data_IF_611596419861
#
_entry.id   IF_611596419861
#
_cell.length_a   1.000
_cell.length_b   1.000
_cell.length_c   1.000
_cell.angle_alpha   90.00
_cell.angle_beta   90.00
_cell.angle_gamma   90.00
#
_symmetry.space_group_name_H-M   'P 1'
#
loop_
_entity.id
_entity.type
_entity.pdbx_description
1 polymer ?
#
# COMPACT_ATOMS: atom_id res chain seq x y z
N UNK A 1 -16.69 -32.50 -18.63
CA UNK A 1 -17.47 -31.11 -18.14
C UNK A 1 -16.89 -30.69 -16.51
N UNK A 2 -17.26 -32.04 -15.51
CA UNK A 2 -17.37 -31.87 -14.13
C UNK A 2 -16.47 -31.48 -13.60
N UNK A 3 -15.18 -32.02 -14.23
CA UNK A 3 -13.52 -31.62 -13.62
C UNK A 3 -13.24 -30.29 -13.96
N UNK A 4 -13.36 -29.61 -14.72
CA UNK A 4 -13.13 -28.00 -15.27
C UNK A 4 -14.23 -27.46 -15.19
N UNK A 5 -15.41 -27.88 -14.65
CA UNK A 5 -16.13 -26.47 -13.84
C UNK A 5 -15.71 -26.87 -12.62
N UNK A 6 -14.68 -27.95 -11.94
CA UNK A 6 -14.55 -28.23 -10.54
C UNK A 6 -13.27 -27.21 -10.54
N UNK A 7 -12.45 -27.61 -11.71
CA UNK A 7 -10.78 -26.26 -11.76
C UNK A 7 -11.14 -25.11 -11.78
N UNK A 8 -12.92 -24.48 -12.86
CA UNK A 8 -12.78 -23.15 -12.74
C UNK A 8 -13.69 -22.94 -11.66
N UNK A 9 -14.21 -23.49 -11.01
CA UNK A 9 -15.02 -22.74 -9.65
C UNK A 9 -13.90 -22.89 -8.63
N UNK A 10 -12.82 -23.81 -8.49
CA UNK A 10 -11.66 -23.34 -7.41
C UNK A 10 -11.09 -22.40 -7.79
N UNK A 11 -10.35 -22.20 -9.20
CA UNK A 11 -9.98 -20.77 -9.54
C UNK A 11 -11.25 -19.95 -9.59
N UNK A 12 -12.06 -19.29 -9.49
CA UNK A 12 -13.07 -18.54 -8.98
C UNK A 12 -13.33 -18.61 -7.36
N UNK A 13 -13.02 -20.11 -6.63
CA UNK A 13 -13.52 -19.85 -5.45
C UNK A 13 -12.18 -19.57 -4.53
N UNK A 14 -10.95 -19.55 -5.11
CA UNK A 14 -9.82 -18.81 -4.64
C UNK A 14 -9.73 -17.69 -5.29
N UNK A 15 -10.69 -17.27 -6.06
CA UNK A 15 -10.37 -15.73 -6.48
C UNK A 15 -10.31 -14.65 -4.92
N UNK A 16 -9.10 -14.02 -5.06
CA UNK A 16 -9.14 -12.67 -4.43
C UNK A 16 -10.55 -12.25 -2.78
N UNK A 17 -11.31 -12.21 -4.31
CA UNK A 17 -12.60 -11.74 -4.09
C UNK A 17 -13.88 -12.39 -2.70
N UNK A 18 -13.44 -13.65 -3.25
CA UNK A 18 -14.12 -15.02 -2.21
C UNK A 18 -13.34 -14.93 -0.81
N UNK A 19 -12.16 -14.40 -0.69
CA UNK A 19 -11.15 -14.60 0.63
C UNK A 19 -11.49 -13.64 1.56
N UNK A 20 -11.85 -12.48 0.27
CA UNK A 20 -12.14 -11.36 1.35
C UNK A 20 -13.79 -11.31 1.73
N UNK A 21 -14.29 -11.50 1.15
CA UNK A 21 -15.96 -11.80 1.33
C UNK A 21 -15.88 -12.77 2.63
N UNK A 22 -15.38 -13.83 2.37
CA UNK A 22 -15.16 -14.95 3.75
C UNK A 22 -14.42 -14.28 4.92
N UNK A 23 -13.93 -13.72 4.78
CA UNK A 23 -12.81 -12.70 5.82
C UNK A 23 -13.84 -12.27 6.32
N UNK A 24 -14.55 -11.06 5.99
CA UNK A 24 -15.79 -9.93 6.47
C UNK A 24 -16.45 -10.55 7.17
N UNK A 25 -17.12 -11.62 6.32
CA UNK A 25 -18.34 -12.34 6.75
C UNK A 25 -17.89 -13.39 8.34
N UNK A 26 -16.88 -13.85 8.50
CA UNK A 26 -16.22 -14.73 9.39
C UNK A 26 -15.99 -13.61 10.56
N UNK A 27 -15.27 -12.56 10.11
CA UNK A 27 -15.00 -11.91 11.23
C UNK A 27 -16.21 -10.52 12.08
N UNK A 28 -16.77 -10.27 11.16
CA UNK A 28 -18.05 -9.88 11.84
C UNK A 28 -19.09 -11.22 12.49
N UNK A 29 -19.42 -12.02 12.34
CA UNK A 29 -19.95 -13.05 13.10
C UNK A 29 -18.98 -13.49 14.06
N UNK A 30 -17.86 -13.18 14.17
CA UNK A 30 -17.15 -13.87 15.63
C UNK A 30 -17.73 -12.50 16.13
N UNK A 31 -17.05 -11.19 15.73
CA UNK A 31 -16.87 -9.71 16.48
C UNK A 31 -18.98 -9.62 16.84
N UNK A 32 -19.90 -10.12 16.34
CA UNK A 32 -21.21 -10.25 16.74
C UNK A 32 -21.75 -10.77 17.72
N UNK A 33 -21.34 -12.34 17.83
CA UNK A 33 -21.13 -12.95 18.94
C UNK A 33 -20.59 -12.56 20.11
N UNK A 34 -18.99 -12.13 19.91
CA UNK A 34 -18.67 -10.89 21.11
C UNK A 34 -19.45 -9.67 21.69
N UNK A 35 -20.01 -8.80 21.03
CA UNK A 35 -21.26 -7.95 20.88
C UNK A 35 -22.25 -8.43 21.91
N UNK A 36 -22.92 -9.65 21.26
CA UNK A 36 -23.93 -10.19 22.11
C UNK A 36 -24.02 -10.51 23.40
N UNK A 37 -22.57 -11.38 23.69
CA UNK A 37 -22.67 -11.71 24.69
C UNK A 37 -22.00 -10.63 25.77
N UNK A 38 -21.69 -9.63 25.38
CA UNK A 38 -21.33 -8.63 26.41
C UNK A 38 -22.66 -7.40 26.84
N UNK A 39 -23.66 -7.86 25.82
CA UNK A 39 -24.54 -6.74 25.46
C UNK A 39 -25.87 -7.48 26.00
N UNK A 40 -25.77 -8.66 26.38
CA UNK A 40 -27.01 -9.57 27.22
C UNK A 40 -27.41 -9.40 27.90
N UNK A 41 -26.92 -8.26 28.81
CA UNK A 41 -27.82 -7.59 30.09
C UNK A 41 -27.90 -6.07 30.15
N UNK A 42 -27.25 -5.60 29.25
CA UNK A 42 -27.81 -4.11 28.26
C UNK A 42 -29.07 -3.65 27.80
N UNK A 43 -30.24 -3.92 28.72
CA UNK A 43 -31.77 -3.35 28.01
C UNK A 43 -31.68 -2.08 28.03
N UNK A 44 -30.46 -1.10 28.51
CA UNK A 44 -30.53 0.60 27.97
C UNK A 44 -30.36 0.73 26.21
N UNK A 45 -30.03 -0.17 25.48
CA UNK A 45 -29.65 -0.22 24.37
C UNK A 45 -30.51 -0.27 23.14
N UNK A 46 -31.98 -1.12 23.54
CA UNK A 46 -32.74 -0.95 22.63
C UNK A 46 -34.38 0.01 23.06
N UNK A 47 -34.80 0.57 21.56
CA UNK A 47 -36.23 1.31 22.14
C UNK A 47 -37.61 0.44 22.50
N UNK A 48 -38.52 0.44 23.50
CA UNK A 48 -39.22 0.12 23.26
C UNK A 48 -40.32 0.31 22.56
N UNK A 49 -40.74 -0.52 21.51
CA UNK A 49 -41.69 -0.84 20.47
C UNK A 49 -43.19 -0.48 21.38
N UNK A 50 -43.77 0.23 20.86
CA UNK A 50 -45.61 0.11 21.55
C UNK A 50 -45.87 -0.90 20.91
N UNK A 51 -46.42 -1.92 21.93
CA UNK A 51 -46.83 -3.30 21.30
C UNK A 51 -46.44 -4.55 21.38
N UNK A 52 -45.08 -4.36 21.86
CA UNK A 52 -44.27 -5.74 21.97
C UNK A 52 -43.32 -5.43 23.49
N UNK A 53 -43.87 -5.21 24.33
CA UNK A 53 -43.26 -5.59 25.59
C UNK A 53 -42.22 -6.49 26.27
N UNK A 54 -42.35 -7.79 25.45
CA UNK A 54 -41.61 -8.48 25.60
C UNK A 54 -40.20 -8.50 24.84
N UNK A 55 -39.89 -7.28 24.35
CA UNK A 55 -38.62 -7.60 23.16
C UNK A 55 -37.35 -6.28 23.74
N UNK A 56 -37.40 -6.35 24.82
CA UNK A 56 -36.69 -5.55 25.74
C UNK A 56 -35.05 -6.37 25.80
N UNK A 57 -35.20 -7.74 25.65
CA UNK A 57 -33.92 -8.45 25.02
C UNK A 57 -33.08 -7.48 23.81
N UNK A 58 -31.73 -7.68 24.22
CA UNK A 58 -31.06 -7.69 22.51
C UNK A 58 -31.09 -8.75 21.97
N UNK A 59 -31.56 -9.04 20.14
CA UNK A 59 -31.73 -10.02 19.68
C UNK A 59 -29.62 -10.20 19.26
N UNK A 60 -29.09 -11.49 18.90
CA UNK A 60 -28.36 -11.34 18.27
C UNK A 60 -28.08 -10.90 16.58
N UNK A 61 -29.30 -10.99 15.88
CA UNK A 61 -29.21 -10.08 14.44
C UNK A 61 -29.22 -9.11 15.08
N UNK A 62 -29.35 -8.01 15.70
CA UNK A 62 -29.01 -6.90 16.19
C UNK A 62 -27.71 -6.57 16.42
N UNK A 63 -27.09 -7.46 17.17
CA UNK A 63 -25.66 -7.60 17.39
C UNK A 63 -24.72 -7.84 16.27
N UNK A 64 -25.28 -8.61 15.14
CA UNK A 64 -24.84 -9.03 14.17
C UNK A 64 -24.81 -8.04 12.92
N UNK A 65 -26.03 -7.56 13.17
CA UNK A 65 -26.25 -6.22 11.86
C UNK A 65 -25.08 -5.05 12.66
N UNK A 66 -25.13 -4.70 13.92
CA UNK A 66 -24.26 -3.51 14.19
C UNK A 66 -22.29 -3.92 14.20
N UNK A 67 -22.06 -5.27 13.88
CA UNK A 67 -21.00 -5.88 13.97
C UNK A 67 -20.37 -6.30 12.45
N UNK A 68 -21.33 -6.33 11.29
CA UNK A 68 -21.80 -6.09 9.84
C UNK A 68 -21.44 -4.61 9.19
N UNK A 69 -22.07 -3.85 9.74
CA UNK A 69 -22.53 -2.91 9.71
C UNK A 69 -21.22 -1.81 10.61
N UNK A 70 -20.16 -2.08 10.94
CA UNK A 70 -19.03 -1.43 11.15
C UNK A 70 -17.74 -1.75 10.66
N UNK A 71 -18.15 -2.91 10.06
CA UNK A 71 -16.60 -3.42 9.14
C UNK A 71 -17.30 -3.34 7.82
N UNK A 72 -18.38 -2.91 7.37
CA UNK A 72 -18.48 -2.58 6.01
C UNK A 72 -18.39 -1.44 5.98
N UNK A 73 -18.30 -0.42 7.25
CA UNK A 73 -18.34 1.32 7.28
C UNK A 73 -19.41 1.43 7.18
N UNK A 74 -20.84 1.15 6.86
CA UNK A 74 -22.24 1.41 6.52
C UNK A 74 -22.63 2.46 7.40
N UNK A 75 -22.31 2.81 8.76
CA UNK A 75 -22.44 3.03 9.79
C UNK A 75 -24.31 3.45 10.31
N UNK A 76 -24.90 2.44 9.80
CA UNK A 76 -26.17 1.96 10.39
C UNK A 76 -26.46 0.62 11.48
N UNK A 77 -27.02 1.47 12.63
CA UNK A 77 -27.40 0.55 14.12
C UNK A 77 -29.03 0.80 14.44
N UNK A 78 -29.57 -0.42 14.60
CA UNK A 78 -30.79 -1.07 14.94
C UNK A 78 -30.64 -0.80 16.41
N UNK A 79 -29.36 -0.34 17.22
CA UNK A 79 -29.22 -0.07 18.61
C UNK A 79 -28.85 1.39 18.80
N UNK A 80 -29.21 2.05 19.73
CA UNK A 80 -28.99 3.27 20.08
C UNK A 80 -27.11 2.69 20.70
N UNK A 81 -26.52 3.35 19.66
CA UNK A 81 -24.80 3.12 19.90
C UNK A 81 -24.44 3.89 20.98
N UNK A 82 -24.83 4.90 21.79
CA UNK A 82 -24.27 5.23 22.84
C UNK A 82 -24.61 5.10 23.77
N UNK A 83 -25.87 3.92 24.46
CA UNK A 83 -25.78 3.60 25.24
C UNK A 83 -25.13 2.29 25.19
N UNK A 84 -24.54 1.41 24.35
CA UNK A 84 -23.65 0.38 24.43
C UNK A 84 -22.58 0.48 25.45
N UNK A 85 -21.76 -0.62 25.73
CA UNK A 85 -21.06 -1.07 26.98
C UNK A 85 -19.79 0.25 26.02
N UNK A 86 -18.81 0.37 27.11
CA UNK A 86 -17.49 0.77 26.24
C UNK A 86 -16.72 -0.75 25.41
N UNK A 87 -16.71 -1.89 25.92
CA UNK A 87 -15.96 -2.90 24.91
C UNK A 87 -16.80 -3.11 23.39
N UNK A 88 -17.84 -2.73 23.42
CA UNK A 88 -18.56 -2.74 22.25
C UNK A 88 -18.48 -1.66 21.68
N UNK A 89 -18.24 -0.79 21.92
CA UNK A 89 -17.70 0.38 20.95
C UNK A 89 -16.24 0.71 20.31
N UNK A 90 -15.17 0.22 21.64
CA UNK A 90 -14.13 -0.63 20.84
C UNK A 90 -13.95 -1.17 20.36
N UNK A 91 -14.76 -2.39 20.09
CA UNK A 91 -15.15 -3.36 19.21
C UNK A 91 -15.40 -2.92 18.02
N UNK A 92 -16.43 -1.93 17.86
CA UNK A 92 -16.64 -1.22 16.75
C UNK A 92 -15.89 -0.57 16.05
N UNK A 93 -14.81 0.06 16.72
CA UNK A 93 -13.86 1.09 16.57
C UNK A 93 -12.58 -0.14 15.70
N UNK A 94 -12.92 -1.02 16.10
CA UNK A 94 -11.87 -2.08 15.81
C UNK A 94 -12.06 -2.49 14.17
N UNK A 95 -13.65 -2.73 14.33
CA UNK A 95 -13.82 -3.80 13.41
C UNK A 95 -14.05 -2.40 12.20
N UNK A 96 -14.46 -0.98 12.47
CA UNK A 96 -13.84 -0.01 10.99
C UNK A 96 -12.74 -0.16 10.52
N UNK A 97 -11.85 -0.02 11.44
CA UNK A 97 -10.15 -0.41 11.19
C UNK A 97 -9.76 -1.75 10.15
N UNK A 98 -10.47 -2.35 10.35
CA UNK A 98 -10.23 -3.76 9.81
C UNK A 98 -11.02 -3.42 8.14
N UNK A 99 -12.15 -2.99 8.55
CA UNK A 99 -13.05 -2.86 7.20
C UNK A 99 -12.71 -1.45 5.83
N UNK A 100 -11.55 -0.95 6.86
CA UNK A 100 -11.59 0.44 5.92
C UNK A 100 -10.66 -0.09 4.57
N UNK A 101 -11.21 0.47 3.82
CA UNK A 101 -9.96 0.27 2.11
C UNK A 101 -9.00 0.35 2.29
N UNK A 102 -8.29 1.65 3.33
CA UNK A 102 -7.13 1.55 3.24
C UNK A 102 -6.35 0.27 3.88
N UNK A 103 -6.81 -0.50 5.01
CA UNK A 103 -6.18 -1.65 5.66
C UNK A 103 -6.28 -2.86 4.27
N UNK A 104 -7.65 -2.73 4.28
CA UNK A 104 -7.73 -3.49 2.88
C UNK A 104 -6.56 -3.96 1.61
N UNK A 105 -6.50 -2.89 1.11
CA UNK A 105 -5.72 -2.69 0.17
C UNK A 105 -4.21 -2.81 0.75
N UNK A 106 -4.00 -3.05 1.82
CA UNK A 106 -2.51 -3.71 2.03
C UNK A 106 -2.08 -4.63 1.63
N UNK A 107 -3.34 -5.77 1.91
CA UNK A 107 -3.11 -7.35 1.93
C UNK A 107 -2.33 -7.78 1.04
N UNK A 108 -3.12 -7.70 -0.43
CA UNK A 108 -2.30 -7.90 -1.66
C UNK A 108 -0.99 -7.36 -1.60
N UNK A 109 -0.45 -6.20 -1.02
CA UNK A 109 0.90 -5.64 -1.18
C UNK A 109 1.43 -6.48 -0.75
N UNK A 110 1.28 -6.66 0.38
CA UNK A 110 1.84 -7.56 1.21
C UNK A 110 2.06 -9.31 0.60
N UNK A 111 0.72 -10.00 0.08
CA UNK A 111 0.82 -11.41 -0.55
C UNK A 111 2.01 -11.16 -1.48
N UNK A 112 1.40 -9.63 -2.44
CA UNK A 112 2.58 -9.72 -3.89
C UNK A 112 3.79 -9.40 -3.48
N UNK A 113 4.49 -8.85 -2.11
CA UNK A 113 5.79 -8.88 -2.03
C UNK A 113 6.32 -10.18 -1.18
N UNK A 114 5.66 -10.88 -0.46
CA UNK A 114 6.11 -12.28 -0.14
C UNK A 114 5.93 -12.94 -1.71
N UNK A 115 5.63 -13.35 -2.12
CA UNK A 115 5.31 -14.02 -3.35
C UNK A 115 6.78 -13.44 -3.88
N UNK A 116 6.60 -12.33 -4.64
CA UNK A 116 8.21 -11.80 -5.12
C UNK A 116 9.28 -12.13 -4.46
N UNK A 117 9.02 -11.76 -3.16
CA UNK A 117 10.60 -12.50 -2.41
C UNK A 117 10.70 -13.77 -2.60
N UNK A 118 9.97 -15.00 -2.82
CA UNK A 118 10.14 -16.16 -2.89
C UNK A 118 10.45 -16.44 -4.39
N UNK A 119 10.24 -15.86 -5.24
CA UNK A 119 10.77 -15.67 -7.07
C UNK A 119 11.94 -15.59 -6.61
N UNK A 120 12.48 -14.37 -5.84
CA UNK A 120 13.72 -14.23 -5.95
C UNK A 120 14.55 -15.18 -5.22
N UNK A 121 14.47 -15.95 -4.38
CA UNK A 121 14.88 -16.43 -3.78
C UNK A 121 15.27 -18.01 -4.33
N UNK A 122 14.54 -17.97 -5.28
CA UNK A 122 14.48 -19.10 -5.79
C UNK A 122 15.40 -19.45 -7.38
N UNK A 123 15.20 -17.78 -7.79
CA UNK A 123 16.19 -17.60 -8.57
C UNK A 123 17.46 -17.28 -8.43
N UNK A 124 18.02 -16.83 -7.24
CA UNK A 124 18.95 -16.52 -6.60
C UNK A 124 19.54 -18.20 -6.26
N UNK A 125 19.01 -18.94 -5.73
CA UNK A 125 19.47 -20.30 -5.64
C UNK A 125 19.65 -21.12 -7.09
N UNK A 126 18.89 -20.82 -7.98
CA UNK A 126 19.03 -21.57 -9.33
C UNK A 126 20.43 -21.12 -9.93
N UNK A 127 20.94 -19.50 -9.55
CA UNK A 127 21.62 -18.67 -9.74
C UNK A 127 23.18 -19.01 -9.75
N UNK A 128 22.83 -19.26 -8.41
CA UNK A 128 23.96 -20.39 -7.33
C UNK A 128 24.49 -21.52 -7.44
N UNK A 129 23.32 -22.27 -7.69
CA UNK A 129 23.60 -23.45 -8.66
C UNK A 129 24.59 -23.87 -9.82
N UNK A 130 24.20 -22.33 -10.80
CA UNK A 130 24.66 -22.24 -11.75
C UNK A 130 26.34 -21.75 -12.16
N UNK A 131 26.71 -22.40 -10.92
CA UNK A 131 28.40 -22.79 -10.76
C UNK A 131 29.10 -23.30 -11.76
N UNK A 132 28.27 -24.45 -12.04
CA UNK A 132 28.73 -26.03 -12.74
C UNK A 132 27.88 -26.36 -13.78
N UNK A 133 27.19 -25.20 -14.46
CA UNK A 133 25.99 -25.43 -15.81
C UNK A 133 26.94 -24.55 -16.39
N UNK A 134 27.48 -24.50 -17.60
CA UNK A 134 27.77 -23.53 -18.88
C UNK A 134 26.75 -23.84 -19.90
N UNK A 135 25.68 -22.94 -19.84
CA UNK A 135 24.80 -22.59 -20.80
C UNK A 135 26.01 -21.82 -21.76
N UNK A 136 26.23 -22.50 -23.02
CA UNK A 136 26.12 -22.10 -24.21
C UNK A 136 24.91 -21.76 -24.73
N UNK A 137 24.01 -21.23 -25.22
CA UNK A 137 23.40 -20.33 -25.83
C UNK A 137 23.76 -20.34 -27.19
N UNK A 138 23.52 -21.09 -27.93
CA UNK A 138 24.15 -21.45 -29.52
C UNK A 138 22.73 -21.64 -30.19
N UNK A 139 22.16 -20.56 -30.91
CA UNK A 139 20.85 -21.29 -32.09
C UNK A 139 21.28 -22.36 -32.46
N UNK A 140 20.99 -23.28 -32.17
CA UNK A 140 20.25 -24.53 -33.09
C UNK A 140 19.32 -25.40 -32.52
N UNK A 141 17.99 -25.47 -33.29
CA UNK A 141 16.94 -26.09 -33.14
C UNK A 141 17.52 -27.48 -33.26
N UNK A 142 17.24 -28.42 -32.14
CA UNK A 142 17.67 -29.65 -32.32
C UNK A 142 16.26 -30.96 -31.93
N UNK A 143 15.56 -31.20 -32.96
CA UNK A 143 14.81 -32.00 -32.55
C UNK A 143 15.56 -33.74 -32.45
N UNK A 144 15.45 -34.20 -31.19
CA UNK A 144 15.66 -35.52 -31.14
C UNK A 144 14.45 -36.51 -30.54
N UNK A 145 13.41 -37.59 -31.41
CA UNK A 145 12.39 -38.57 -30.78
C UNK A 145 12.04 -37.79 -29.83
N UNK A 146 10.58 -38.25 -29.84
CA UNK A 146 9.49 -38.52 -29.33
C UNK A 146 9.49 -38.97 -27.91
N UNK A 147 9.23 -37.84 -27.03
CA UNK A 147 7.93 -37.81 -26.21
C UNK A 147 8.61 -36.79 -24.60
N UNK A 148 8.01 -35.38 -24.59
CA UNK A 148 7.99 -35.55 -23.51
C UNK A 148 7.54 -35.84 -22.41
N UNK A 149 8.23 -35.57 -21.50
CA UNK A 149 7.99 -36.04 -20.01
C UNK A 149 7.92 -34.56 -19.06
N UNK A 150 6.83 -34.47 -18.79
CA UNK A 150 6.41 -33.31 -17.74
C UNK A 150 7.30 -33.56 -16.38
N UNK A 151 7.10 -32.78 -15.94
CA UNK A 151 7.39 -32.86 -14.02
C UNK A 151 9.46 -33.06 -14.22
N UNK A 152 9.21 -31.97 -13.11
CA UNK A 152 11.05 -31.80 -12.20
C UNK A 152 11.49 -32.41 -11.28
N UNK A 153 11.88 -33.51 -11.67
CA UNK A 153 12.80 -34.55 -10.47
C UNK A 153 13.79 -34.46 -10.63
N UNK A 154 14.55 -34.18 -10.08
CA UNK A 154 16.37 -33.79 -9.70
C UNK A 154 16.22 -35.00 -9.73
N UNK A 155 17.14 -35.88 -10.69
CA UNK A 155 17.73 -37.17 -10.57
C UNK A 155 19.13 -37.17 -10.28
N UNK A 156 19.49 -37.53 -8.67
CA UNK A 156 21.03 -37.22 -8.43
C UNK A 156 21.98 -38.13 -8.83
N UNK A 157 22.87 -37.91 -9.91
CA UNK A 157 23.44 -38.66 -11.14
C UNK A 157 24.82 -39.04 -10.07
N UNK A 158 24.84 -40.29 -8.98
CA UNK A 158 25.68 -40.75 -8.65
C UNK A 158 26.62 -41.76 -9.82
N UNK A 159 28.07 -40.99 -9.85
CA UNK A 159 28.71 -41.83 -11.26
C UNK A 159 29.47 -42.59 -10.13
N UNK A 160 29.80 -43.89 -10.90
CA UNK A 160 30.26 -45.06 -10.70
C UNK A 160 31.91 -45.45 -9.86
N UNK A 161 32.24 -44.46 -10.96
CA UNK A 161 33.52 -44.03 -11.52
C UNK A 161 34.74 -43.22 -10.79
N UNK A 162 34.11 -42.50 -9.29
CA UNK A 162 35.49 -41.88 -8.41
C UNK A 162 36.20 -40.34 -9.02
N UNK A 163 35.50 -39.91 -10.21
CA UNK A 163 36.09 -38.81 -10.64
C UNK A 163 36.09 -37.42 -9.71
N UNK A 164 35.76 -37.34 -8.67
CA UNK A 164 35.85 -35.67 -8.31
C UNK A 164 36.95 -35.20 -7.99
N UNK A 165 38.19 -36.08 -7.95
CA UNK A 165 39.56 -34.84 -7.34
C UNK A 165 39.98 -33.79 -8.56
N UNK A 166 39.57 -34.32 -9.74
CA UNK A 166 40.16 -33.39 -11.07
C UNK A 166 39.31 -31.82 -11.02
N UNK A 167 38.13 -31.89 -11.00
CA UNK A 167 37.37 -30.62 -10.67
C UNK A 167 37.71 -29.63 -9.64
N UNK A 168 38.14 -29.82 -8.24
CA UNK A 168 38.31 -29.67 -7.74
C UNK A 168 39.81 -28.61 -7.75
N UNK A 169 40.88 -29.02 -8.48
CA UNK A 169 41.99 -28.54 -8.97
C UNK A 169 41.66 -27.07 -9.95
N UNK A 170 40.98 -27.53 -11.09
CA UNK A 170 40.53 -26.93 -12.20
C UNK A 170 39.73 -25.43 -11.79
N UNK A 171 38.71 -25.66 -10.68
CA UNK A 171 38.02 -24.56 -10.07
C UNK A 171 39.37 -23.50 -9.50
N UNK A 172 40.19 -24.19 -8.64
CA UNK A 172 40.88 -23.84 -7.79
C UNK A 172 42.47 -23.17 -9.00
N UNK A 173 42.04 -23.57 -10.13
CA UNK A 173 43.21 -22.64 -11.13
C UNK A 173 42.17 -21.81 -11.33
N UNK A 174 41.41 -22.01 -12.11
CA UNK A 174 39.90 -21.21 -12.73
C UNK A 174 40.40 -19.68 -11.62
N UNK A 175 39.78 -19.49 -10.81
CA UNK A 175 39.78 -18.83 -9.11
C UNK A 175 41.24 -18.07 -9.39
N UNK A 176 42.36 -18.68 -9.56
CA UNK A 176 43.61 -18.10 -9.28
C UNK A 176 43.67 -17.19 -10.83
N UNK A 177 43.28 -17.64 -11.48
CA UNK A 177 43.49 -16.74 -13.00
C UNK A 177 42.99 -15.43 -13.38
N UNK A 178 41.37 -16.04 -12.43
CA UNK A 178 40.48 -14.79 -12.05
C UNK A 178 40.87 -13.75 -11.14
N UNK A 179 41.67 -13.89 -10.32
CA UNK A 179 42.69 -13.10 -9.16
C UNK A 179 43.70 -12.59 -10.03
N UNK A 180 44.39 -13.10 -11.11
CA UNK A 180 45.45 -12.68 -12.24
C UNK A 180 45.03 -11.51 -12.75
N UNK A 181 43.58 -11.57 -13.20
CA UNK A 181 42.71 -10.93 -14.33
C UNK A 181 42.71 -9.32 -13.67
N UNK A 182 42.18 -9.54 -12.81
CA UNK A 182 41.54 -8.48 -12.10
C UNK A 182 42.93 -7.88 -11.47
N UNK A 183 43.57 -8.44 -11.31
CA UNK A 183 45.25 -7.93 -11.42
C UNK A 183 45.41 -6.81 -12.27
N UNK A 184 45.24 -7.35 -13.27
CA UNK A 184 45.77 -7.00 -14.93
C UNK A 184 44.91 -5.68 -14.77
N UNK A 185 43.61 -5.95 -14.87
CA UNK A 185 42.36 -4.74 -14.97
C UNK A 185 42.63 -3.53 -14.23
N UNK A 186 42.70 -3.70 -12.90
CA UNK A 186 43.27 -2.23 -11.77
C UNK A 186 44.91 -2.25 -12.41
N UNK A 187 45.57 -2.77 -12.75
CA UNK A 187 46.78 -2.33 -13.35
C UNK A 187 46.83 -1.44 -14.97
N UNK A 188 46.03 -2.06 -15.43
CA UNK A 188 45.47 -0.99 -16.50
C UNK A 188 44.51 0.26 -16.56
N UNK A 189 43.71 -0.08 -15.35
CA UNK A 189 43.26 1.18 -14.62
C UNK A 189 43.85 1.88 -14.23
N UNK A 190 44.87 2.14 -13.43
CA UNK A 190 46.15 2.76 -12.95
C UNK A 190 46.91 3.49 -14.11
N UNK A 191 47.48 2.51 -15.46
CA UNK A 191 47.96 3.01 -16.49
C UNK A 191 47.16 3.88 -17.16
N UNK A 192 45.55 3.81 -16.99
CA UNK A 192 44.69 4.90 -17.90
C UNK A 192 44.51 6.00 -17.33
N UNK A 193 44.50 5.73 -16.13
CA UNK A 193 44.44 7.03 -14.96
C UNK A 193 45.53 8.29 -15.38
N UNK A 194 46.54 7.59 -15.16
CA UNK A 194 48.27 8.12 -15.22
C UNK A 194 48.14 8.59 -16.95
N UNK A 195 47.99 7.84 -17.94
CA UNK A 195 47.82 8.90 -19.19
C UNK A 195 46.52 9.44 -19.02
N UNK A 196 45.67 9.64 -18.52
CA UNK A 196 44.49 10.78 -18.40
C UNK A 196 45.11 11.98 -17.60
N UNK A 197 45.68 11.76 -16.80
CA UNK A 197 46.67 12.66 -16.00
C UNK A 197 47.75 13.77 -16.51
N UNK A 198 48.39 12.32 -17.70
CA UNK A 198 49.15 12.86 -18.36
C UNK A 198 48.86 13.97 -19.39
N UNK A 199 47.64 13.56 -20.02
CA UNK A 199 46.96 14.50 -20.64
C UNK A 199 46.19 15.26 -20.54
N UNK A 200 45.97 15.47 -18.87
CA UNK A 200 45.76 16.23 -18.82
C UNK A 200 46.69 18.18 -18.78
N UNK A 201 47.85 17.30 -18.05
CA UNK A 201 48.82 18.17 -17.89
C UNK A 201 49.43 18.63 -19.22
N UNK A 202 48.89 17.84 -20.07
CA UNK A 202 49.45 18.40 -21.32
C UNK A 202 48.58 19.38 -21.98
N UNK A 203 47.33 19.03 -22.26
CA UNK A 203 46.36 19.90 -22.17
C UNK A 203 46.39 21.36 -22.00
N UNK A 204 46.80 21.07 -20.49
CA UNK A 204 46.83 22.46 -19.55
C UNK A 204 48.31 23.02 -20.46
N UNK A 205 49.29 22.41 -21.03
CA UNK A 205 50.34 22.68 -21.24
C UNK A 205 50.08 23.34 -22.99
N UNK A 206 49.13 22.95 -23.64
CA UNK A 206 48.28 22.81 -25.29
C UNK A 206 47.77 24.51 -25.22
N UNK A 207 46.86 24.88 -24.04
CA UNK A 207 46.10 25.63 -23.66
C UNK A 207 46.83 27.28 -23.39
N UNK A 208 48.30 26.74 -23.35
CA UNK A 208 49.12 27.90 -23.72
C UNK A 208 49.88 27.93 -24.70
N UNK A 209 49.45 27.33 -25.94
CA UNK A 209 50.19 27.40 -27.06
C UNK A 209 49.44 27.07 -28.22
N UNK A 210 48.08 27.27 -28.10
CA UNK A 210 47.48 27.38 -29.62
C UNK A 210 46.35 27.70 -29.65
N UNK A 211 46.13 29.05 -29.53
CA UNK A 211 45.17 30.28 -30.29
C UNK A 211 46.02 29.57 -32.11
N UNK A 212 44.94 29.17 -33.13
CA UNK A 212 44.91 29.19 -33.76
C UNK A 212 44.82 27.34 -34.62
N UNK A 213 43.98 27.33 -35.98
CA UNK A 213 44.21 26.23 -36.36
C UNK A 213 43.41 25.14 -36.41
N UNK A 214 42.44 24.81 -36.68
CA UNK A 214 41.44 23.93 -37.13
C UNK A 214 42.05 22.73 -38.08
N UNK A 215 41.49 21.63 -38.61
CA UNK A 215 41.03 20.84 -39.71
C UNK A 215 41.70 19.73 -39.55
N UNK A 216 40.63 18.50 -39.57
CA UNK A 216 40.03 17.40 -40.06
C UNK A 216 40.57 16.03 -40.16
N UNK A 217 39.83 14.95 -39.82
CA UNK A 217 40.00 13.71 -40.56
C UNK A 217 40.93 12.79 -39.56
N UNK A 218 40.40 11.73 -39.05
CA UNK A 218 40.05 10.28 -39.72
C UNK A 218 39.59 9.11 -39.06
N UNK A 219 38.65 8.63 -39.10
CA UNK A 219 38.17 7.21 -39.54
C UNK A 219 38.52 6.08 -38.16
N UNK A 220 36.75 5.71 -38.26
CA UNK A 220 36.79 4.14 -37.76
C UNK A 220 37.12 3.25 -38.42
N UNK A 221 37.48 1.80 -37.94
CA UNK A 221 37.54 0.56 -38.41
C UNK A 221 36.38 -0.42 -37.96
N UNK A 222 35.54 -1.14 -38.13
CA UNK A 222 34.73 -1.94 -37.62
C UNK A 222 34.83 -3.33 -37.42
N UNK A 223 35.53 -3.24 -36.02
CA UNK A 223 35.86 -4.91 -35.40
C UNK A 223 35.09 -5.07 -34.47
N UNK A 224 34.28 -5.83 -34.16
CA UNK A 224 33.52 -6.15 -32.77
C UNK A 224 32.48 -6.16 -32.70
N UNK A 225 31.39 -7.11 -33.22
CA UNK A 225 30.28 -8.38 -33.22
C UNK A 225 30.26 -9.10 -32.49
N UNK A 226 30.85 -10.46 -32.50
CA UNK A 226 30.60 -11.01 -31.34
C UNK A 226 30.93 -10.74 -29.91
N UNK A 227 31.71 -9.68 -29.39
CA UNK A 227 32.36 -9.15 -28.67
C UNK A 227 30.85 -8.16 -28.06
N UNK A 228 30.17 -8.02 -28.66
CA UNK A 228 28.99 -6.87 -28.08
C UNK A 228 27.40 -7.73 -28.07
N UNK A 229 27.52 -9.22 -28.42
CA UNK A 229 25.70 -9.98 -28.20
C UNK A 229 26.21 -10.62 -26.49
N UNK A 230 27.26 -11.34 -26.02
CA UNK A 230 27.45 -11.36 -24.82
C UNK A 230 27.86 -10.19 -23.65
N UNK A 231 27.72 -8.84 -24.25
CA UNK A 231 27.88 -7.15 -23.38
C UNK A 231 26.78 -7.47 -23.50
N UNK A 232 26.21 -7.26 -24.40
CA UNK A 232 24.31 -6.98 -24.33
C UNK A 232 23.61 -7.81 -23.37
N UNK A 233 23.81 -9.17 -23.67
CA UNK A 233 23.28 -9.76 -22.58
C UNK A 233 23.04 -9.96 -21.05
N UNK A 234 24.86 -9.50 -20.93
CA UNK A 234 24.79 -9.27 -19.04
C UNK A 234 24.27 -8.01 -18.99
N UNK A 235 24.22 -6.80 -19.78
CA UNK A 235 23.99 -5.39 -19.54
C UNK A 235 22.20 -5.70 -19.27
N UNK A 236 21.93 -6.59 -20.09
CA UNK A 236 19.97 -6.81 -20.02
C UNK A 236 19.89 -7.35 -18.81
N UNK A 237 20.47 -8.56 -18.23
CA UNK A 237 20.52 -9.02 -17.48
C UNK A 237 20.43 -8.83 -16.05
N UNK A 238 21.42 -7.47 -15.81
CA UNK A 238 22.05 -6.70 -14.93
C UNK A 238 20.57 -5.67 -14.98
N UNK A 239 20.56 -5.67 -16.03
CA UNK A 239 19.35 -4.11 -16.11
C UNK A 239 17.94 -4.62 -15.39
N UNK A 240 17.58 -5.73 -15.42
CA UNK A 240 16.39 -6.88 -15.04
C UNK A 240 16.67 -7.01 -13.75
N UNK A 241 17.79 -7.44 -13.45
CA UNK A 241 17.84 -7.67 -11.76
C UNK A 241 17.75 -5.96 -10.98
N UNK A 242 18.44 -5.14 -11.42
CA UNK A 242 18.07 -3.56 -10.98
C UNK A 242 16.81 -3.20 -10.85
N UNK A 243 16.08 -3.46 -12.15
CA UNK A 243 14.94 -2.96 -12.00
C UNK A 243 13.87 -3.98 -10.94
N UNK A 244 13.98 -5.28 -10.49
CA UNK A 244 13.15 -6.25 -9.87
C UNK A 244 13.45 -6.04 -8.37
N UNK A 245 15.22 -5.26 -8.00
CA UNK A 245 15.39 -4.76 -6.77
C UNK A 245 14.51 -3.50 -6.51
N UNK A 246 14.69 -2.72 -7.20
CA UNK A 246 14.16 -1.20 -7.25
C UNK A 246 12.63 -1.60 -6.83
N UNK A 247 11.80 -2.36 -7.78
CA UNK A 247 10.38 -2.74 -7.50
C UNK A 247 10.26 -3.29 -5.84
N UNK A 248 10.86 -4.47 -5.61
CA UNK A 248 10.85 -4.90 -3.78
C UNK A 248 11.54 -3.87 -3.23
N UNK A 249 11.83 -2.99 -3.42
CA UNK A 249 12.14 -1.98 -2.31
C UNK A 249 11.27 -0.83 -2.66
N UNK A 250 10.49 -0.69 -3.23
CA UNK A 250 9.38 0.65 -3.52
C UNK A 250 8.12 -0.43 -3.49
N UNK A 251 7.74 -1.49 -2.96
CA UNK A 251 6.80 -1.92 -2.25
C UNK A 251 7.04 -2.26 -0.95
N UNK A 252 8.41 -2.45 -0.33
CA UNK A 252 8.66 -2.32 0.71
C UNK A 252 8.13 -1.34 1.55
N UNK A 253 8.57 0.28 1.02
CA UNK A 253 8.65 1.49 1.38
C UNK A 253 6.90 2.07 1.28
N UNK A 254 6.02 1.75 0.08
CA UNK A 254 4.52 1.99 0.43
C UNK A 254 3.90 1.50 1.78
N UNK A 255 4.24 -0.14 1.91
CA UNK A 255 3.85 -0.31 3.35
C UNK A 255 3.69 0.58 4.17
N UNK A 256 5.33 1.04 4.32
CA UNK A 256 5.42 1.81 5.63
C UNK A 256 4.63 3.37 5.27
N UNK A 257 4.45 3.72 4.13
CA UNK A 257 4.52 5.01 3.77
C UNK A 257 2.58 5.04 4.49
N UNK A 258 2.23 3.58 4.06
CA UNK A 258 0.64 4.11 4.04
C UNK A 258 0.41 3.88 6.05
N UNK A 259 0.76 3.08 6.53
CA UNK A 259 0.99 3.23 8.29
C UNK A 259 1.58 4.56 8.43
N UNK A 260 2.51 5.01 7.97
CA UNK A 260 2.76 6.23 8.23
C UNK A 260 1.37 7.48 8.06
N UNK A 261 0.99 7.25 6.80
CA UNK A 261 -0.52 7.82 6.46
C UNK A 261 -1.20 7.87 7.30
N UNK A 262 -1.54 6.86 7.78
CA UNK A 262 -3.03 5.95 9.33
C UNK A 262 -2.56 7.13 10.19
N UNK A 263 -1.05 6.98 11.00
CA UNK A 263 -0.54 7.47 11.89
C UNK A 263 -0.63 8.60 12.21
N UNK A 264 0.15 9.39 10.81
CA UNK A 264 -0.30 11.03 10.60
C UNK A 264 -1.57 11.64 11.22
N UNK A 265 -2.47 11.26 10.26
CA UNK A 265 -3.69 11.60 9.48
C UNK A 265 -4.34 11.02 11.40
N UNK A 266 -4.37 10.18 12.07
CA UNK A 266 -5.11 10.21 13.19
C UNK A 266 -4.07 10.82 14.01
N UNK A 267 -3.29 11.16 14.13
CA UNK A 267 -2.63 12.21 15.63
C UNK A 267 -2.74 13.42 15.32
N UNK A 268 -2.89 14.34 13.94
CA UNK A 268 -3.64 15.23 13.61
C UNK A 268 -5.22 15.65 13.45
N UNK A 269 -5.25 14.52 12.94
CA UNK A 269 -6.73 14.90 13.48
C UNK A 269 -7.01 14.45 15.03
N UNK A 270 -6.53 13.93 15.58
CA UNK A 270 -6.92 13.22 17.31
C UNK A 270 -6.49 14.99 18.02
N UNK A 271 -5.66 15.42 17.47
CA UNK A 271 -5.02 16.75 18.04
C UNK A 271 -6.23 17.60 17.84
N UNK A 272 -6.06 17.62 16.81
CA UNK A 272 -7.13 18.92 16.81
C UNK A 272 -8.71 18.75 17.12
N UNK A 273 -9.34 17.89 16.91
CA UNK A 273 -10.78 17.38 17.48
C UNK A 273 -10.69 17.03 19.05
N UNK A 274 -9.37 16.85 19.63
CA UNK A 274 -9.82 17.13 21.10
C UNK A 274 -9.31 18.28 21.78
N UNK A 275 -8.55 19.35 20.87
CA UNK A 275 -8.19 20.89 21.59
C UNK A 275 -9.69 21.06 21.15
N UNK A 276 -9.87 21.64 20.02
CA UNK A 276 -11.95 21.93 19.87
C UNK A 276 -12.91 21.70 20.75
N UNK A 277 -12.61 20.21 21.33
CA UNK A 277 -13.63 19.81 22.16
C UNK A 277 -13.61 20.10 23.47
N UNK A 278 -11.95 20.27 23.90
CA UNK A 278 -11.78 20.75 25.49
C UNK A 278 -11.60 22.09 25.65
N UNK A 279 -11.38 22.81 24.36
CA UNK A 279 -11.26 24.54 24.79
C UNK A 279 -12.52 25.11 24.36
N UNK A 280 -13.19 24.80 23.36
CA UNK A 280 -14.87 25.68 23.01
C UNK A 280 -15.63 25.52 24.33
N UNK A 281 -16.40 26.22 24.52
CA UNK A 281 -17.24 26.53 26.12
C UNK A 281 -18.52 25.71 25.82
N UNK A 282 -18.63 25.59 24.66
CA UNK A 282 -19.85 25.06 24.11
C UNK A 282 -20.05 23.42 24.24
N UNK A 283 -18.53 23.16 23.37
CA UNK A 283 -18.51 21.57 23.32
C UNK A 283 -17.74 21.09 24.49
N UNK A 284 -17.53 22.07 25.91
CA UNK A 284 -17.61 21.13 27.14
C UNK A 284 -18.40 21.12 27.44
N UNK A 285 -19.70 22.13 27.32
CA UNK A 285 -21.34 21.84 27.88
C UNK A 285 -21.72 20.19 27.27
N UNK A 286 -21.84 20.39 25.83
CA UNK A 286 -22.40 19.24 25.23
C UNK A 286 -22.25 17.89 25.73
N UNK A 287 -20.41 17.75 26.28
CA UNK A 287 -19.51 17.09 26.86
C UNK A 287 -19.58 16.43 28.24
N UNK A 288 -19.87 17.52 28.68
CA UNK A 288 -20.09 17.62 30.24
C UNK A 288 -21.31 17.10 30.48
N UNK A 289 -22.64 17.18 29.83
CA UNK A 289 -23.88 16.53 29.87
C UNK A 289 -23.76 14.36 29.62
N UNK A 290 -22.75 15.07 28.19
CA UNK A 290 -22.96 13.26 28.15
C UNK A 290 -21.41 12.53 29.44
N UNK A 291 -20.94 13.18 29.39
CA UNK A 291 -19.95 12.39 30.46
C UNK A 291 -20.81 12.21 31.99
N UNK A 292 -21.16 12.98 32.53
CA UNK A 292 -22.68 12.86 33.68
C UNK A 292 -23.59 11.69 33.40
N UNK A 293 -24.16 11.67 32.05
CA UNK A 293 -25.10 10.26 31.82
C UNK A 293 -24.23 9.48 31.00
N UNK A 294 -23.31 9.12 30.56
CA UNK A 294 -22.96 8.29 29.48
C UNK A 294 -21.21 7.67 30.09
N UNK A 295 -20.66 8.40 30.58
CA UNK A 295 -19.01 8.75 31.15
C UNK A 295 -18.80 9.24 30.04
N UNK A 296 -18.63 9.78 28.63
CA UNK A 296 -18.17 9.93 27.64
C UNK A 296 -17.35 11.03 27.95
N UNK A 297 -15.81 10.78 27.88
CA UNK A 297 -15.12 11.68 27.96
C UNK A 297 -14.34 12.47 27.23
N UNK A 298 -14.09 13.48 27.02
CA UNK A 298 -13.49 14.50 25.25
C UNK A 298 -12.43 13.61 24.37
N UNK A 299 -11.20 12.29 25.41
CA UNK A 299 -10.77 11.73 24.66
C UNK A 299 -11.37 10.52 23.72
N UNK A 300 -12.26 9.99 24.57
CA UNK A 300 -12.92 9.27 24.01
C UNK A 300 -13.71 9.48 22.79
N UNK A 301 -14.38 10.60 22.81
CA UNK A 301 -15.55 11.44 21.79
C UNK A 301 -14.57 11.38 20.80
N UNK A 302 -12.93 12.25 20.93
CA UNK A 302 -11.80 12.54 19.75
C UNK A 302 -11.22 11.21 19.43
N UNK A 303 -10.64 10.26 19.97
CA UNK A 303 -10.75 8.81 19.02
C UNK A 303 -11.63 8.21 18.52
N UNK A 304 -13.04 8.59 19.24
CA UNK A 304 -14.30 7.90 18.28
C UNK A 304 -14.45 8.66 16.83
N UNK A 305 -14.32 10.01 17.42
CA UNK A 305 -14.69 10.80 15.80
C UNK A 305 -13.95 10.66 14.63
N UNK A 306 -12.82 10.66 15.15
CA UNK A 306 -11.51 10.85 13.98
C UNK A 306 -11.70 9.09 13.39
N UNK A 307 -11.28 7.78 14.20
CA UNK A 307 -11.60 6.45 13.46
C UNK A 307 -12.81 6.81 12.45
N UNK A 308 -14.09 6.84 13.42
CA UNK A 308 -15.14 6.79 12.56
C UNK A 308 -15.60 7.75 11.22
N UNK A 309 -14.94 9.04 11.68
CA UNK A 309 -14.99 9.66 10.08
C UNK A 309 -13.91 9.34 8.86
N UNK A 310 -12.66 8.77 9.35
CA UNK A 310 -11.29 8.28 8.74
C UNK A 310 -11.97 7.35 7.62
N UNK A 311 -12.59 6.44 8.62
CA UNK A 311 -13.46 5.18 7.52
C UNK A 311 -14.51 5.59 6.98
N UNK A 312 -14.81 6.67 6.85
CA UNK A 312 -16.36 6.81 6.58
C UNK A 312 -17.65 6.38 7.03
N UNK A 313 -17.12 5.60 8.24
CA UNK A 313 -18.44 4.66 8.53
C UNK A 313 -19.67 5.38 9.59
N UNK A 314 -19.90 6.94 10.00
CA UNK A 314 -20.80 7.12 9.68
C UNK A 314 -21.50 6.98 11.52
N UNK A 315 -20.97 6.20 12.12
CA UNK A 315 -21.13 6.01 13.88
C UNK A 315 -20.89 7.25 14.32
N UNK A 316 -21.83 7.46 15.46
CA UNK A 316 -21.05 8.65 16.89
C UNK A 316 -21.59 8.01 17.85
N UNK A 317 -20.67 8.60 18.97
CA UNK A 317 -20.73 8.14 20.24
C UNK A 317 -22.16 9.00 20.93
N UNK A 318 -22.21 10.46 20.12
CA UNK A 318 -23.84 11.09 20.94
C UNK A 318 -24.71 10.73 20.71
N UNK A 319 -25.55 11.17 21.40
CA UNK A 319 -27.19 10.73 21.74
C UNK A 319 -27.77 10.95 20.36
N UNK A 320 -28.44 11.53 19.71
CA UNK A 320 -28.75 12.26 18.66
C UNK A 320 -28.02 12.25 17.29
N UNK A 321 -28.66 11.53 16.84
CA UNK A 321 -28.28 11.23 14.99
C UNK A 321 -26.93 12.07 14.72
N UNK A 322 -25.75 11.27 14.98
CA UNK A 322 -24.37 11.09 14.65
C UNK A 322 -23.59 12.69 14.58
N UNK A 323 -24.77 13.83 14.41
CA UNK A 323 -24.12 14.98 14.15
C UNK A 323 -24.69 16.01 14.36
N UNK A 324 -25.75 16.12 14.49
CA UNK A 324 -26.53 16.86 15.13
C UNK A 324 -26.61 18.22 15.71
N UNK A 325 -25.98 17.38 17.47
CA UNK A 325 -25.77 17.72 18.68
C UNK A 325 -24.38 18.87 18.44
N UNK A 326 -23.38 18.97 17.21
CA UNK A 326 -22.25 19.62 16.91
C UNK A 326 -23.13 20.68 15.71
N UNK A 327 -23.99 21.02 15.72
CA UNK A 327 -24.41 21.40 14.54
C UNK A 327 -23.87 23.36 15.07
N UNK A 328 -23.15 23.49 13.79
CA UNK A 328 -22.70 24.89 14.37
C UNK A 328 -21.46 24.93 14.69
N UNK A 329 -20.81 24.19 15.09
CA UNK A 329 -19.51 23.93 15.28
C UNK A 329 -18.40 23.73 14.42
N UNK A 330 -18.39 24.47 14.10
CA UNK A 330 -17.71 24.93 12.45
C UNK A 330 -16.23 24.23 13.01
N UNK A 331 -15.44 24.14 14.09
CA UNK A 331 -14.17 23.81 14.62
C UNK A 331 -14.12 22.11 14.92
N UNK A 332 -15.28 21.58 15.10
CA UNK A 332 -15.30 19.66 14.94
C UNK A 332 -15.39 19.60 13.70
N UNK A 333 -16.79 20.08 13.06
CA UNK A 333 -17.05 20.05 12.08
C UNK A 333 -16.12 19.89 10.45
N UNK A 334 -14.97 20.48 10.29
CA UNK A 334 -14.02 21.29 9.36
C UNK A 334 -13.09 19.52 9.81
N UNK A 335 -12.21 19.37 10.85
CA UNK A 335 -11.96 18.14 11.23
C UNK A 335 -12.46 17.26 10.61
N UNK A 336 -13.60 16.77 10.97
CA UNK A 336 -14.50 15.87 10.44
C UNK A 336 -14.88 15.54 8.77
N UNK A 337 -15.07 16.78 8.49
CA UNK A 337 -15.17 16.52 7.36
C UNK A 337 -13.80 16.90 5.74
N UNK A 338 -12.36 16.82 6.51
CA UNK A 338 -11.45 16.60 6.27
C UNK A 338 -11.07 15.01 6.53
N UNK A 339 -11.02 14.84 7.18
CA UNK A 339 -11.14 13.28 7.67
C UNK A 339 -11.71 12.28 6.93
N UNK A 340 -12.94 13.01 6.33
CA UNK A 340 -14.16 12.08 5.27
C UNK A 340 -13.27 11.67 3.93
N UNK A 341 -12.68 13.07 3.81
CA UNK A 341 -12.22 13.73 2.46
C UNK A 341 -10.58 12.53 2.75
N UNK A 342 -9.72 12.36 3.18
CA UNK A 342 -8.88 11.93 3.42
C UNK A 342 -8.64 10.65 3.58
N UNK A 343 -9.75 10.06 4.61
CA UNK A 343 -10.53 8.52 3.98
C UNK A 343 -10.53 8.30 2.89
N UNK A 344 -11.89 7.24 2.90
CA UNK A 344 -11.79 6.42 1.52
C UNK A 344 -12.11 7.00 0.25
N UNK A 345 -12.85 8.20 0.45
CA UNK A 345 -12.95 9.30 -1.17
C UNK A 345 -11.93 9.66 -1.79
N UNK A 346 -11.17 10.54 -1.15
CA UNK A 346 -9.96 11.01 -1.77
C UNK A 346 -8.62 10.64 -1.06
N UNK A 347 -8.00 9.56 -0.26
CA UNK A 347 -7.33 8.69 -0.10
C UNK A 347 -5.74 8.67 -0.94
N UNK A 348 -6.28 8.14 -2.33
CA UNK A 348 -5.32 8.81 -3.35
C UNK A 348 -4.66 10.21 -3.55
N UNK A 349 -4.89 11.04 -3.12
CA UNK A 349 -4.67 12.41 -3.18
C UNK A 349 -3.85 12.81 -2.27
N UNK A 350 -4.27 13.08 -0.94
CA UNK A 350 -3.66 12.86 -0.22
C UNK A 350 -2.69 12.15 0.53
N UNK A 351 -2.63 10.83 0.07
CA UNK A 351 -1.59 10.08 0.05
C UNK A 351 -0.22 10.56 -0.89
N UNK A 352 -0.51 10.97 -1.66
CA UNK A 352 -0.02 11.11 -2.92
C UNK A 352 0.91 12.28 -2.34
N UNK A 353 0.40 13.59 -1.64
CA UNK A 353 0.72 14.58 -1.35
C UNK A 353 1.46 14.65 -0.01
N UNK A 354 1.33 14.04 0.54
CA UNK A 354 1.84 13.52 1.91
C UNK A 354 3.20 12.69 1.39
N UNK A 355 3.41 11.72 0.08
CA UNK A 355 4.55 11.37 -0.47
C UNK A 355 5.63 12.76 -0.53
N UNK A 356 4.85 13.49 -1.38
CA UNK A 356 5.63 14.01 -2.14
C UNK A 356 5.94 15.31 -1.07
N UNK A 357 5.18 15.57 -0.11
CA UNK A 357 6.03 16.18 1.40
C UNK A 357 7.57 15.53 1.76
N UNK A 358 7.37 14.02 1.72
CA UNK A 358 8.02 13.41 2.29
C UNK A 358 9.32 12.94 1.74
N UNK A 359 9.21 12.91 0.38
CA UNK A 359 10.22 12.36 -0.83
C UNK A 359 11.53 12.74 -0.54
N UNK A 360 12.68 12.13 -0.22
CA UNK A 360 13.99 13.29 0.03
C UNK A 360 14.26 13.33 -1.87
N UNK A 361 14.45 14.71 -2.21
CA UNK A 361 14.37 15.49 -3.13
C UNK A 361 16.08 15.06 -3.66
N UNK A 362 16.91 14.68 -3.27
CA UNK A 362 18.49 15.01 -3.32
C UNK A 362 18.74 13.54 -3.25
N UNK A 363 18.03 12.32 -2.66
CA UNK A 363 19.21 11.29 -2.04
C UNK A 363 19.26 9.86 -3.52
N UNK A 364 20.03 9.24 -2.92
CA UNK A 364 19.92 7.55 -2.82
C UNK A 364 18.92 6.92 -3.92
N UNK A 365 17.21 7.65 -2.82
CA UNK A 365 16.37 7.33 -2.82
C UNK A 365 15.59 7.39 -4.17
N UNK A 366 16.06 8.56 -4.58
CA UNK A 366 15.62 9.39 -5.93
C UNK A 366 14.91 8.03 -6.86
N UNK A 367 15.82 7.16 -7.67
CA UNK A 367 15.74 6.08 -8.73
C UNK A 367 14.51 5.35 -8.10
N UNK A 368 14.10 5.16 -6.69
CA UNK A 368 12.72 4.25 -5.98
C UNK A 368 11.69 5.06 -6.24
N UNK A 369 11.57 6.43 -5.69
CA UNK A 369 10.57 7.16 -5.61
C UNK A 369 9.98 7.79 -7.09
N UNK A 370 10.88 7.79 -8.32
CA UNK A 370 10.44 8.03 -9.68
C UNK A 370 9.85 6.49 -10.17
N UNK A 371 10.33 5.40 -9.52
CA UNK A 371 9.77 4.51 -10.15
C UNK A 371 8.47 3.74 -9.38
N UNK A 372 8.25 4.48 -8.32
CA UNK A 372 7.12 4.63 -7.55
C UNK A 372 5.87 5.28 -8.01
N UNK A 373 6.01 6.79 -8.08
CA UNK A 373 5.28 7.36 -9.14
C UNK A 373 5.11 7.26 -10.22
N UNK A 374 6.21 6.54 -11.20
CA UNK A 374 5.55 6.46 -12.89
C UNK A 374 4.62 4.43 -12.95
N UNK A 375 5.38 3.41 -12.28
CA UNK A 375 4.97 2.19 -12.17
C UNK A 375 3.66 2.61 -10.78
N UNK A 376 3.05 3.46 -10.03
CA UNK A 376 1.99 3.27 -9.16
C UNK A 376 1.24 2.43 -9.06
N UNK A 377 0.48 2.30 -10.07
CA UNK A 377 -0.67 0.97 -9.99
C UNK A 377 -0.36 -0.66 -9.81
N UNK A 378 1.15 -0.62 -10.49
CA UNK A 378 1.82 -2.07 -10.30
C UNK A 378 2.12 -2.23 -8.84
N UNK A 379 2.71 -1.18 -8.36
CA UNK A 379 3.21 -1.36 -6.88
C UNK A 379 1.99 -1.17 -6.17
N UNK A 380 0.88 -0.65 -6.07
CA UNK A 380 0.00 -0.47 -5.51
C UNK A 380 -1.52 0.15 -6.00
N UNK A 381 -2.38 -0.38 -5.72
CA UNK A 381 -4.09 -0.23 -6.44
C UNK A 381 -4.49 1.67 -6.12
N UNK A 382 -4.59 1.69 -4.99
CA UNK A 382 -4.58 3.16 -4.80
C UNK A 382 -3.68 4.61 -5.28
N UNK A 383 -2.70 4.36 -5.66
CA UNK A 383 -2.26 5.01 -6.15
C UNK A 383 -1.77 5.41 -7.60
N UNK A 384 -2.71 6.32 -7.92
CA UNK A 384 -2.98 6.81 -9.08
C UNK A 384 -2.01 7.28 -9.92
N UNK A 385 -1.92 7.70 -11.15
CA UNK A 385 -0.71 8.14 -12.17
C UNK A 385 -1.40 9.65 -11.70
N UNK A 386 -0.26 10.80 -11.92
CA UNK A 386 -0.47 12.13 -11.45
C UNK A 386 -1.36 13.08 -12.05
N UNK A 387 -1.82 12.91 -13.25
CA UNK A 387 -2.74 12.96 -14.02
C UNK A 387 -4.23 13.02 -13.36
N UNK A 388 -4.60 11.13 -13.36
CA UNK A 388 -5.45 10.75 -12.77
C UNK A 388 -5.87 11.33 -11.27
N UNK A 389 -4.76 11.51 -10.34
CA UNK A 389 -4.56 11.71 -9.15
C UNK A 389 -5.64 13.78 -9.19
N UNK A 390 -4.87 14.00 -9.69
CA UNK A 390 -5.92 16.16 -10.14
C UNK A 390 -6.83 15.74 -11.08
N UNK A 391 -7.33 14.73 -11.43
CA UNK A 391 -8.52 14.25 -12.31
C UNK A 391 -9.80 14.52 -10.96
N UNK A 392 -9.12 13.24 -9.88
CA UNK A 392 -10.04 12.62 -9.31
C UNK A 392 -10.18 13.88 -8.06
N UNK A 393 -9.33 15.16 -7.63
CA UNK A 393 -9.47 16.03 -7.29
C UNK A 393 -10.35 17.07 -7.37
N UNK A 394 -10.36 17.37 -8.89
CA UNK A 394 -11.08 18.09 -9.31
C UNK A 394 -12.75 17.87 -9.65
N UNK A 395 -12.95 16.71 -9.62
CA UNK A 395 -14.14 16.41 -10.14
C UNK A 395 -14.54 16.19 -9.02
N UNK A 396 -14.13 15.41 -7.73
CA UNK A 396 -14.54 15.88 -6.12
C UNK A 396 -15.02 17.73 -5.85
N UNK A 397 -14.13 17.98 -6.50
CA UNK A 397 -14.69 19.66 -5.68
C UNK A 397 -15.80 20.17 -6.24
N UNK A 398 -15.97 19.71 -7.63
CA UNK A 398 -16.65 20.33 -8.76
C UNK A 398 -17.88 19.56 -8.22
N UNK A 399 -18.15 18.05 -7.92
CA UNK A 399 -19.44 17.15 -7.04
C UNK A 399 -19.98 17.85 -5.80
N UNK A 400 -19.30 18.60 -5.11
CA UNK A 400 -18.97 19.05 -3.69
C UNK A 400 -19.97 20.60 -3.92
N UNK A 401 -19.53 21.15 -4.54
CA UNK A 401 -19.69 22.32 -5.07
C UNK A 401 -21.66 22.31 -5.65
N UNK A 402 -21.81 21.63 -6.87
CA UNK A 402 -22.80 21.19 -7.69
C UNK A 402 -24.11 20.85 -6.12
N UNK A 403 -23.57 19.87 -5.31
CA UNK A 403 -24.48 19.71 -4.43
C UNK A 403 -24.69 20.75 -3.17
N UNK A 404 -23.75 21.47 -3.20
CA UNK A 404 -23.57 22.51 -1.76
C UNK A 404 -24.70 23.50 -2.60
N UNK A 405 -24.46 24.19 -3.75
CA UNK A 405 -25.55 25.39 -4.25
C UNK A 405 -26.96 24.61 -3.78
N UNK A 406 -27.16 24.10 -4.16
CA UNK A 406 -28.57 23.51 -4.28
C UNK A 406 -29.02 22.96 -2.35
N UNK A 407 -27.69 22.65 -1.82
CA UNK A 407 -28.79 22.63 -0.22
C UNK A 407 -28.96 23.65 0.32
N UNK A 408 -27.81 24.28 0.21
CA UNK A 408 -27.62 25.76 0.68
C UNK A 408 -29.58 26.86 -0.06
N UNK A 409 -29.33 26.72 -0.93
CA UNK A 409 -30.34 27.16 -1.65
C UNK A 409 -31.93 26.28 -1.14
N UNK A 410 -32.03 25.43 -0.99
CA UNK A 410 -33.36 24.95 -0.44
C UNK A 410 -32.81 25.14 1.23
N UNK A 411 -32.21 24.83 1.74
CA UNK A 411 -32.43 25.48 3.90
C UNK A 411 -32.53 27.01 3.84
N UNK A 412 -31.89 27.73 2.76
CA UNK A 412 -32.33 29.15 3.29
C UNK A 412 -33.94 29.37 2.38
N UNK A 413 -34.89 28.16 1.62
CA UNK A 413 -36.42 28.62 1.38
C UNK A 413 -36.47 28.16 2.80
N UNK A 414 -36.26 27.00 3.35
CA UNK A 414 -37.07 26.35 4.53
C UNK A 414 -36.98 27.39 5.92
N UNK A 415 -35.61 28.02 6.12
CA UNK A 415 -35.40 29.06 7.21
C UNK A 415 -36.48 30.44 6.96
N UNK A 416 -36.64 30.92 5.58
CA UNK A 416 -37.66 32.13 5.18
C UNK A 416 -38.69 31.34 5.68
N UNK A 417 -39.22 29.89 5.48
CA UNK A 417 -40.94 29.68 5.92
C UNK A 417 -40.66 29.44 7.30
N UNK A 418 -39.78 29.21 7.86
CA UNK A 418 -40.35 29.09 9.42
C UNK A 418 -40.14 30.59 10.10
N UNK A 419 -39.73 31.25 9.24
CA UNK A 419 -39.72 32.64 10.16
C UNK A 419 -40.86 33.62 9.97
N UNK A 420 -41.45 32.98 8.75
CA UNK A 420 -43.10 33.84 8.59
C UNK A 420 -44.90 32.66 9.34
N UNK A 421 -44.33 31.97 9.81
CA UNK A 421 -44.76 31.23 10.80
C UNK A 421 -44.97 31.90 12.25
#
# INVERSE_FOLDING_TARGET
MLHRLIHFLKDIFFSYLLIHMLYILSVSLLAGLAIYLIEQDNLQAKDLIPGHEDSIKIDFMDCFYLSMSSITDTGMSTLKFFKLHLSTQWISLILMQLGSNVMLSLVPIIIRRYQFRQHLKQHKRVIWYSSDCVYGFEDRIFYKGDTMHPEGVAVEYQDPNGYVPKVKEKIKLKLKMNKKLKARLKEKEKRRRKEKLKKKQNREKIDKKQKDQKISKKKIKPEDRENNDEKEDDQYLLLNKNEDLIKKQAMGKIIKYVWLYIFIIYTVGFIWIYIASSLLPWMQEVLSYQLEYQGISAVRFSIFAVVSSFNNAMLSILDYGSLSDIRGQWAVILPIGLLIAAGHTMFPVFFRLMIEITKDKGGSQRPIYHYLMVSSRKCYTHMFSSVQTRTLAYLFGIMTLIQLIPILGIDWKTLKYQQKQ
#
